data_IF_586034006996
#
_entry.id   IF_586034006996
#
_cell.length_a   1.000
_cell.length_b   1.000
_cell.length_c   1.000
_cell.angle_alpha   90.00
_cell.angle_beta   90.00
_cell.angle_gamma   90.00
#
_symmetry.space_group_name_H-M   'P 1'
#
loop_
_entity.id
_entity.type
_entity.pdbx_description
1 polymer ?
#
# COMPACT_ATOMS: atom_id res chain seq x y z
N UNK A 1 5.91 17.38 1.83
CA UNK A 1 4.55 17.48 0.82
C UNK A 1 4.04 16.74 2.07
N UNK A 2 3.00 16.60 2.75
CA UNK A 2 2.12 16.11 3.51
C UNK A 2 1.21 15.17 2.69
N UNK A 3 1.44 13.70 2.66
CA UNK A 3 0.17 13.17 2.18
C UNK A 3 -1.65 14.01 2.42
N UNK A 4 -1.41 13.94 3.49
CA UNK A 4 -3.39 14.45 3.85
C UNK A 4 -3.60 15.83 3.71
N UNK A 5 -2.87 16.80 3.25
CA UNK A 5 -3.05 17.96 2.34
C UNK A 5 -2.84 17.79 1.02
N UNK A 6 -2.41 16.77 0.13
CA UNK A 6 -2.00 16.43 -0.72
C UNK A 6 -3.69 15.72 -1.16
N UNK A 7 -4.14 15.22 -0.58
CA UNK A 7 -5.48 14.46 -0.70
C UNK A 7 -6.39 15.51 -1.06
N UNK A 8 -6.29 16.23 0.38
CA UNK A 8 -7.68 18.12 0.50
C UNK A 8 -6.97 18.40 -1.33
N UNK A 9 -6.14 18.74 -1.62
CA UNK A 9 -5.80 19.71 -2.54
C UNK A 9 -6.16 19.14 -4.07
N UNK A 10 -5.67 17.37 -3.97
CA UNK A 10 -6.40 16.84 -5.13
C UNK A 10 -7.86 17.01 -5.28
N UNK A 11 -8.69 16.61 -4.39
CA UNK A 11 -10.10 17.03 -4.11
C UNK A 11 -10.66 19.10 -4.55
N UNK A 12 -9.85 19.30 -4.30
CA UNK A 12 -10.26 20.93 -4.49
C UNK A 12 -10.07 20.97 -6.18
N UNK A 13 -9.07 20.40 -6.74
CA UNK A 13 -8.86 20.33 -8.06
C UNK A 13 -10.18 19.72 -9.50
N UNK A 14 -10.75 18.77 -8.26
CA UNK A 14 -11.96 18.34 -8.95
C UNK A 14 -11.79 16.86 -8.90
N UNK A 15 -10.75 16.16 -7.95
CA UNK A 15 -10.79 14.74 -8.29
C UNK A 15 -11.73 14.11 -7.56
N UNK A 16 -12.63 13.45 -8.51
CA UNK A 16 -13.89 12.28 -7.90
C UNK A 16 -13.10 11.01 -7.46
N UNK A 17 -11.98 10.92 -7.45
CA UNK A 17 -11.32 9.61 -6.63
C UNK A 17 -9.97 9.95 -6.39
N UNK A 18 -9.87 10.15 -5.35
CA UNK A 18 -8.39 10.01 -4.79
C UNK A 18 -8.04 8.96 -4.12
N UNK A 19 -6.88 8.60 -4.97
CA UNK A 19 -6.04 6.55 -4.20
C UNK A 19 -4.60 7.60 -3.99
N UNK A 20 -4.46 6.85 -2.74
CA UNK A 20 -3.42 7.10 -1.51
C UNK A 20 -2.27 5.93 -2.28
N UNK A 21 -0.56 6.21 -3.22
CA UNK A 21 -0.09 5.58 -3.18
C UNK A 21 1.45 5.38 -2.42
N UNK A 22 1.57 4.31 -1.14
CA UNK A 22 2.63 4.76 -0.43
C UNK A 22 3.46 3.59 -0.32
N UNK A 23 4.84 3.91 -0.07
CA UNK A 23 6.08 3.36 -0.34
C UNK A 23 6.41 3.18 1.67
N UNK A 24 6.80 1.80 1.89
CA UNK A 24 7.46 1.47 3.14
C UNK A 24 8.14 0.25 3.06
N UNK A 25 9.40 0.78 3.96
CA UNK A 25 10.70 0.53 4.26
C UNK A 25 10.90 -1.23 4.57
N UNK A 26 9.86 -1.23 5.37
CA UNK A 26 9.89 -2.79 6.65
C UNK A 26 9.37 -3.64 5.46
N UNK A 27 10.40 -4.47 4.89
CA UNK A 27 10.21 -5.22 3.84
C UNK A 27 10.01 -7.27 3.92
N UNK A 28 9.63 -7.65 3.04
CA UNK A 28 9.27 -9.11 3.40
C UNK A 28 8.52 -9.61 4.83
N UNK A 29 7.56 -8.52 5.59
CA UNK A 29 6.34 -8.67 6.25
C UNK A 29 5.77 -9.19 5.67
N UNK A 30 4.67 -10.72 5.92
CA UNK A 30 3.38 -11.47 5.50
C UNK A 30 2.38 -10.24 5.86
N UNK A 31 2.79 -8.93 6.81
CA UNK A 31 1.50 -8.21 7.65
C UNK A 31 2.09 -6.86 7.92
N UNK A 32 1.32 -5.71 7.70
CA UNK A 32 1.64 -4.55 7.50
C UNK A 32 2.25 -4.56 9.17
N UNK A 33 3.04 -3.32 9.08
CA UNK A 33 3.77 -2.95 10.65
C UNK A 33 3.04 -2.25 11.75
N UNK A 34 2.84 -2.14 12.73
CA UNK A 34 2.67 -1.05 13.65
C UNK A 34 2.84 0.22 13.02
N UNK A 35 3.87 0.70 12.65
CA UNK A 35 3.77 2.29 12.27
C UNK A 35 3.26 1.94 10.74
N UNK A 36 3.54 1.19 9.85
CA UNK A 36 2.04 1.25 8.69
C UNK A 36 1.07 1.63 8.97
N UNK A 37 0.36 0.95 9.93
CA UNK A 37 -0.83 0.71 10.10
C UNK A 37 -1.19 2.53 11.10
N UNK A 38 -0.21 2.83 11.68
CA UNK A 38 -0.25 4.46 12.69
C UNK A 38 -0.74 5.24 11.46
N UNK A 39 0.27 5.13 10.78
CA UNK A 39 0.60 6.01 9.37
C UNK A 39 -0.91 5.86 8.46
N UNK A 40 -1.57 4.78 8.25
CA UNK A 40 -2.93 4.85 6.92
C UNK A 40 -3.62 5.11 8.27
N UNK A 41 -3.38 4.73 9.71
CA UNK A 41 -4.92 5.11 10.56
C UNK A 41 -4.92 6.43 10.34
N UNK A 42 -3.50 7.47 10.47
CA UNK A 42 -3.65 8.70 10.50
C UNK A 42 -4.40 9.58 9.34
N UNK A 43 -3.49 8.96 7.73
CA UNK A 43 -4.00 9.25 6.63
C UNK A 43 -5.82 8.97 6.34
N UNK A 44 -6.01 7.59 6.85
CA UNK A 44 -7.63 7.80 6.25
C UNK A 44 -8.10 8.18 7.81
N UNK A 45 -7.98 8.49 8.71
CA UNK A 45 -9.03 9.17 9.86
C UNK A 45 -8.89 10.75 9.34
N UNK A 46 -7.84 11.04 8.43
CA UNK A 46 -7.82 12.57 8.42
C UNK A 46 -7.91 13.20 6.92
N UNK A 47 -7.39 12.56 6.05
CA UNK A 47 -8.33 12.69 4.83
C UNK A 47 -9.30 11.78 3.75
N UNK A 48 -9.48 10.91 4.62
CA UNK A 48 -10.72 10.11 3.61
C UNK A 48 -10.15 9.63 2.21
N UNK A 49 -9.40 9.39 2.38
CA UNK A 49 -8.93 8.80 0.24
C UNK A 49 -9.80 7.59 0.22
N UNK A 50 -10.59 7.24 -1.38
CA UNK A 50 -10.94 6.66 -1.72
C UNK A 50 -10.27 4.82 -1.63
N UNK A 51 -8.94 5.03 -1.76
CA UNK A 51 -8.45 3.52 -1.68
C UNK A 51 -6.14 4.14 -1.60
N UNK A 52 -6.41 3.35 0.14
CA UNK A 52 -4.66 2.95 -0.22
C UNK A 52 -4.44 2.03 -0.97
N UNK A 53 -2.94 2.34 -1.33
CA UNK A 53 -2.42 0.95 -1.98
C UNK A 53 -1.00 1.03 -1.29
N UNK A 54 -0.33 0.02 -0.79
CA UNK A 54 1.36 0.05 -0.15
C UNK A 54 1.82 -0.65 -1.08
N UNK A 55 3.29 0.02 -1.19
CA UNK A 55 4.47 -0.74 -1.82
C UNK A 55 5.30 -0.64 -0.70
N UNK A 56 6.59 -1.66 -1.01
CA UNK A 56 7.33 -2.13 -0.14
C UNK A 56 7.77 -3.33 0.31
N UNK A 57 7.00 -3.97 0.72
CA UNK A 57 6.96 -5.27 1.08
C UNK A 57 7.37 -6.12 0.55
N UNK A 58 7.35 -6.41 -0.88
CA UNK A 58 7.88 -7.17 -1.93
C UNK A 58 6.86 -8.46 -1.69
N UNK A 59 6.14 -8.85 -0.99
CA UNK A 59 5.23 -9.80 -0.67
C UNK A 59 3.84 -9.34 -0.27
N UNK A 60 3.16 -10.81 -1.06
CA UNK A 60 1.43 -10.37 -0.78
C UNK A 60 1.55 -10.11 0.87
N UNK A 61 0.51 -8.69 1.17
CA UNK A 61 0.25 -8.44 2.32
C UNK A 61 -1.47 -8.47 1.97
N UNK A 62 -2.43 -8.29 3.74
CA UNK A 62 -3.66 -8.44 3.61
C UNK A 62 -4.47 -7.00 2.94
N UNK A 63 -6.04 -7.21 2.52
CA UNK A 63 -6.71 -6.70 2.56
C UNK A 63 -7.65 -6.16 3.35
N UNK A 64 -8.24 -4.76 4.17
CA UNK A 64 -8.32 -4.22 4.99
C UNK A 64 -9.58 -3.07 4.84
N UNK A 65 -10.10 -3.30 5.68
CA UNK A 65 -10.75 -1.82 5.48
C UNK A 65 -10.55 -1.21 6.82
N UNK A 66 -9.68 0.51 6.69
CA UNK A 66 -9.16 1.11 8.10
C UNK A 66 -10.15 2.60 7.74
N UNK A 67 -10.87 2.39 8.89
CA UNK A 67 -11.45 4.06 9.15
C UNK A 67 -12.65 4.15 7.63
N UNK A 68 -13.28 2.89 7.22
CA UNK A 68 -13.92 2.73 5.97
C UNK A 68 -13.30 2.75 4.28
N UNK A 69 -12.25 3.27 4.56
CA UNK A 69 -10.98 3.33 3.81
C UNK A 69 -10.46 1.84 3.09
N UNK A 70 -10.69 1.37 2.05
CA UNK A 70 -10.25 -0.10 1.41
C UNK A 70 -8.43 0.13 1.18
N UNK A 71 -7.85 -0.67 1.97
CA UNK A 71 -6.32 -0.51 1.82
C UNK A 71 -5.69 -1.95 1.77
N UNK A 72 -4.83 -1.75 0.42
CA UNK A 72 -4.20 -2.81 0.46
C UNK A 72 -2.65 -3.12 0.79
N UNK A 73 -2.34 -3.56 1.81
CA UNK A 73 -1.17 -3.05 2.73
C UNK A 73 0.02 -3.81 1.23
N UNK A 74 -0.07 -4.59 1.01
CA UNK A 74 1.01 -5.19 -0.27
C UNK A 74 0.49 -5.91 -1.62
N UNK A 75 0.40 -5.01 -2.49
CA UNK A 75 0.14 -5.80 -4.12
C UNK A 75 1.62 -6.93 -4.59
N UNK A 76 2.25 -7.37 -3.57
CA UNK A 76 3.53 -8.63 -3.67
C UNK A 76 4.04 -7.69 -5.02
N UNK A 77 5.04 -8.58 -6.07
CA UNK A 77 5.26 -7.91 -7.15
C UNK A 77 4.64 -8.29 -8.18
N UNK A 78 3.71 -8.37 -8.55
CA UNK A 78 3.05 -8.80 -9.64
C UNK A 78 3.07 -7.99 -11.03
N UNK A 79 3.07 -6.49 -10.80
CA UNK A 79 3.32 -5.42 -11.97
C UNK A 79 4.74 -5.58 -12.35
N UNK A 80 5.70 -5.77 -10.61
CA UNK A 80 7.18 -4.91 -11.13
C UNK A 80 8.00 -6.18 -10.95
N UNK A 81 7.59 -6.80 -11.28
CA UNK A 81 7.93 -8.56 -11.48
C UNK A 81 9.55 -8.91 -10.55
N UNK A 82 9.66 -8.42 -9.34
CA UNK A 82 11.21 -8.17 -8.50
C UNK A 82 10.94 -9.70 -8.10
N UNK A 83 11.84 -10.30 -8.59
CA UNK A 83 12.09 -11.71 -8.13
C UNK A 83 12.15 -12.85 -9.56
N UNK A 84 12.96 -13.54 -9.86
CA UNK A 84 14.58 -13.99 -9.34
C UNK A 84 15.15 -13.83 -10.77
N UNK A 85 16.40 -14.10 -10.85
CA UNK A 85 17.30 -14.33 -10.13
C UNK A 85 18.96 -13.53 -9.84
N UNK A 86 19.29 -13.67 -8.52
CA UNK A 86 20.58 -13.25 -8.17
C UNK A 86 20.89 -11.86 -7.63
N UNK A 87 19.48 -11.61 -6.49
CA UNK A 87 19.45 -10.55 -5.47
C UNK A 87 18.60 -11.26 -4.38
N UNK A 88 19.91 -11.64 -3.38
CA UNK A 88 19.58 -12.11 -1.84
C UNK A 88 17.89 -12.20 -1.24
N UNK A 89 17.31 -11.34 -0.85
CA UNK A 89 15.79 -10.89 -0.31
C UNK A 89 15.23 -11.04 -1.48
N UNK A 90 15.18 -11.38 -1.86
CA UNK A 90 14.50 -10.98 -3.93
C UNK A 90 14.31 -12.20 -4.23
N UNK A 91 14.96 -13.17 -3.80
CA UNK A 91 14.85 -14.89 -4.39
C UNK A 91 14.05 -15.36 -3.33
N UNK A 92 13.01 -15.27 -2.20
CA UNK A 92 12.10 -15.71 -2.42
C UNK A 92 11.06 -15.65 -2.62
N UNK A 93 10.38 -17.07 -3.37
CA UNK A 93 9.36 -17.33 -3.61
C UNK A 93 7.99 -16.74 -3.44
N UNK A 94 7.94 -16.22 -2.27
CA UNK A 94 6.75 -15.16 -2.18
C UNK A 94 6.79 -13.69 -3.10
N UNK A 95 8.14 -13.64 -3.23
CA UNK A 95 8.49 -12.20 -3.85
C UNK A 95 7.83 -12.78 -5.96
N UNK A 96 7.11 -13.46 -6.02
CA UNK A 96 6.83 -14.27 -7.33
C UNK A 96 5.29 -14.05 -7.25
N UNK A 97 4.73 -13.81 -6.36
CA UNK A 97 3.37 -13.65 -6.07
C UNK A 97 2.90 -12.38 -6.40
N UNK A 98 1.11 -12.05 -6.99
CA UNK A 98 0.10 -10.66 -6.49
C UNK A 98 -0.71 -11.15 -6.22
N UNK A 99 -1.26 -10.22 -6.00
CA UNK A 99 -2.32 -9.81 -5.39
C UNK A 99 -3.44 -9.30 -6.24
N UNK A 100 -4.43 -10.05 -6.43
CA UNK A 100 -5.73 -9.55 -7.03
C UNK A 100 -7.21 -9.65 -6.13
N UNK A 101 -7.66 -9.11 -5.69
CA UNK A 101 -8.96 -8.91 -4.68
C UNK A 101 -10.29 -8.40 -5.07
N UNK A 102 -10.99 -8.95 -5.05
CA UNK A 102 -12.67 -8.11 -4.72
C UNK A 102 -12.97 -8.41 -3.28
N UNK A 103 -13.98 -6.98 -2.85
CA UNK A 103 -13.49 -6.97 -1.73
C UNK A 103 -15.07 -6.16 -1.51
#
# INVERSE_FOLDING_TARGET
ANVIDDVAVARAAGAEVVIVSLHVYVEMQNAPTGDDRALVQQITSQAHPDLVIIHGPHVVQPVERVNGTLVYWSLGNFISGMGVSGRDKYSDPRTLDGLLASV
#
